data_IF_067678112316
#
_entry.id   IF_067678112316
#
_cell.length_a   1.000
_cell.length_b   1.000
_cell.length_c   1.000
_cell.angle_alpha   90.00
_cell.angle_beta   90.00
_cell.angle_gamma   90.00
#
_symmetry.space_group_name_H-M   'P 1'
#
loop_
_entity.id
_entity.type
_entity.pdbx_description
1 polymer ?
#
# COMPACT_ATOMS: atom_id res chain seq x y z
N UNK A 1 6.96 -83.89 100.52
CA UNK A 1 7.50 -83.81 99.26
C UNK A 1 7.51 -84.13 97.56
N UNK A 2 6.31 -84.00 97.30
CA UNK A 2 6.45 -84.68 95.52
C UNK A 2 5.73 -83.15 94.65
N UNK A 3 6.36 -82.58 94.09
CA UNK A 3 5.83 -81.39 93.32
C UNK A 3 4.81 -82.25 92.08
N UNK A 4 3.96 -81.81 91.73
CA UNK A 4 3.28 -81.97 90.98
C UNK A 4 3.43 -81.02 89.48
N UNK A 5 3.26 -81.95 88.54
CA UNK A 5 3.81 -80.85 87.34
C UNK A 5 2.77 -80.20 86.83
N UNK A 6 1.71 -79.22 86.56
CA UNK A 6 0.81 -79.23 85.58
C UNK A 6 1.08 -78.65 84.55
N UNK A 7 0.29 -79.41 83.14
CA UNK A 7 0.77 -79.17 81.84
C UNK A 7 -0.10 -78.57 81.25
N UNK A 8 -0.11 -77.25 80.97
CA UNK A 8 -1.26 -76.17 80.38
C UNK A 8 -0.87 -76.17 78.85
N UNK A 9 -1.82 -77.12 78.19
CA UNK A 9 -2.26 -76.45 76.55
C UNK A 9 -2.54 -75.55 76.39
N UNK A 10 -1.70 -74.53 75.95
CA UNK A 10 -2.62 -73.36 75.08
C UNK A 10 -2.79 -73.83 73.64
N UNK A 11 -4.05 -73.81 72.82
CA UNK A 11 -4.74 -73.93 71.89
C UNK A 11 -4.25 -72.65 71.11
N UNK A 12 -3.38 -72.04 70.35
CA UNK A 12 -3.64 -71.24 69.59
C UNK A 12 -4.54 -70.99 68.68
N UNK A 13 -5.69 -70.38 68.43
CA UNK A 13 -6.48 -70.14 67.35
C UNK A 13 -5.86 -69.35 66.09
N UNK A 14 -5.50 -69.31 65.23
CA UNK A 14 -5.49 -68.47 64.08
C UNK A 14 -6.67 -68.30 63.25
N UNK A 15 -6.72 -67.00 63.82
CA UNK A 15 -8.10 -66.14 63.18
C UNK A 15 -6.87 -65.28 61.77
N UNK A 16 -7.83 -66.15 60.47
CA UNK A 16 -7.13 -65.81 59.50
C UNK A 16 -7.87 -64.78 59.00
N UNK A 17 -7.51 -63.73 59.67
CA UNK A 17 -8.10 -61.86 59.14
C UNK A 17 -7.56 -62.00 57.54
N UNK A 18 -8.56 -62.43 56.54
CA UNK A 18 -8.47 -61.92 55.08
C UNK A 18 -8.70 -60.19 55.23
N UNK A 19 -7.55 -59.25 55.13
CA UNK A 19 -7.53 -58.05 54.79
C UNK A 19 -7.74 -58.13 53.93
N UNK A 20 -8.53 -57.48 53.26
CA UNK A 20 -9.13 -56.71 52.18
C UNK A 20 -7.63 -55.47 51.92
N UNK A 21 -6.43 -55.73 50.67
CA UNK A 21 -5.56 -54.99 50.40
C UNK A 21 -7.08 -53.44 50.21
N UNK A 22 -6.81 -52.61 50.56
CA UNK A 22 -7.71 -51.23 49.94
C UNK A 22 -7.89 -50.97 48.22
N UNK A 23 -8.63 -51.13 47.69
CA UNK A 23 -8.35 -50.83 46.14
C UNK A 23 -8.36 -49.68 46.38
N UNK A 24 -6.76 -49.51 45.33
CA UNK A 24 -6.71 -47.84 45.12
C UNK A 24 -7.78 -46.86 44.69
N UNK A 25 -7.36 -46.07 44.89
CA UNK A 25 -9.06 -44.98 44.79
C UNK A 25 -8.74 -44.67 43.22
N UNK A 26 -9.50 -44.56 42.35
CA UNK A 26 -9.88 -44.29 40.89
C UNK A 26 -9.34 -42.58 40.90
N UNK A 27 -8.01 -43.03 39.46
CA UNK A 27 -7.52 -41.48 39.17
C UNK A 27 -8.14 -41.28 37.47
N UNK A 28 -8.97 -39.89 37.31
CA UNK A 28 -9.12 -39.64 36.48
C UNK A 28 -8.15 -38.59 36.01
N UNK A 29 -7.79 -38.62 34.49
CA UNK A 29 -6.57 -37.48 34.36
C UNK A 29 -7.03 -37.26 32.29
N UNK A 30 -7.36 -35.83 32.40
CA UNK A 30 -7.73 -35.44 31.40
C UNK A 30 -6.24 -34.84 30.27
N UNK A 31 -6.17 -35.65 29.33
CA UNK A 31 -5.17 -35.88 28.31
C UNK A 31 -5.28 -35.29 26.84
N UNK A 32 -6.44 -34.62 26.78
CA UNK A 32 -6.57 -33.61 25.77
C UNK A 32 -6.53 -32.24 25.95
N UNK A 33 -6.67 -31.18 25.75
CA UNK A 33 -6.75 -29.44 25.65
C UNK A 33 -7.67 -29.70 26.73
N UNK A 34 -7.77 -28.44 27.70
CA UNK A 34 -8.41 -28.38 29.11
C UNK A 34 -8.87 -27.02 28.12
N UNK A 35 -9.09 -25.93 27.31
CA UNK A 35 -9.56 -25.16 26.63
C UNK A 35 -9.53 -25.16 24.71
N UNK A 36 -10.84 -25.81 24.33
CA UNK A 36 -11.18 -25.99 23.01
C UNK A 36 -11.65 -24.88 22.52
N UNK A 37 -10.73 -24.61 21.36
CA UNK A 37 -11.45 -23.50 20.13
C UNK A 37 -12.44 -24.00 19.31
N UNK A 38 -13.77 -23.95 18.63
CA UNK A 38 -14.44 -25.02 17.76
C UNK A 38 -14.99 -23.58 16.78
N UNK A 39 -14.62 -23.55 15.81
CA UNK A 39 -15.71 -22.85 14.75
C UNK A 39 -16.79 -22.24 14.75
N UNK A 40 -17.55 -21.56 14.00
CA UNK A 40 -19.08 -21.24 13.86
C UNK A 40 -19.87 -22.46 13.55
N UNK A 41 -19.31 -22.97 12.75
CA UNK A 41 -20.03 -23.97 11.85
C UNK A 41 -20.26 -25.43 13.24
N UNK A 42 -19.47 -25.36 14.58
CA UNK A 42 -19.45 -26.53 15.21
C UNK A 42 -18.90 -27.64 14.74
N UNK A 43 -19.41 -28.99 15.32
CA UNK A 43 -19.00 -29.94 15.20
C UNK A 43 -18.63 -31.02 16.54
N UNK A 44 -17.75 -32.14 15.61
CA UNK A 44 -17.54 -33.08 16.58
C UNK A 44 -15.96 -33.00 17.49
N UNK A 45 -16.45 -32.93 18.47
CA UNK A 45 -15.15 -32.88 19.34
C UNK A 45 -14.71 -33.99 20.22
N UNK A 46 -13.62 -34.22 20.20
CA UNK A 46 -13.34 -35.55 21.05
C UNK A 46 -12.30 -35.44 22.14
N UNK A 47 -12.77 -35.98 23.55
CA UNK A 47 -12.21 -35.65 24.75
C UNK A 47 -11.49 -36.17 25.26
N UNK A 48 -9.86 -36.53 25.00
CA UNK A 48 -9.41 -37.54 25.83
C UNK A 48 -8.92 -37.59 27.07
N UNK A 49 -9.12 -38.95 27.61
CA UNK A 49 -8.66 -38.82 29.14
C UNK A 49 -7.88 -40.24 29.37
N UNK A 50 -7.28 -40.44 30.80
CA UNK A 50 -7.17 -42.11 31.61
C UNK A 50 -7.86 -42.13 32.61
N UNK A 51 -8.39 -42.95 32.71
CA UNK A 51 -8.70 -43.80 33.74
C UNK A 51 -8.04 -45.05 34.49
N UNK A 52 -7.72 -44.95 35.74
CA UNK A 52 -6.91 -45.88 36.14
C UNK A 52 -7.67 -46.24 37.65
N UNK A 53 -7.44 -47.93 37.92
CA UNK A 53 -8.34 -48.42 39.52
C UNK A 53 -9.74 -48.43 38.99
N UNK A 54 -10.09 -48.55 37.91
CA UNK A 54 -11.71 -48.50 37.74
C UNK A 54 -12.68 -49.32 38.49
N UNK A 55 -13.54 -49.21 39.03
CA UNK A 55 -15.01 -49.81 39.61
C UNK A 55 -15.73 -49.80 38.93
N UNK A 56 -15.82 -51.46 38.40
CA UNK A 56 -16.80 -52.32 38.24
C UNK A 56 -18.38 -51.84 38.35
N UNK A 57 -19.32 -51.53 37.15
CA UNK A 57 -20.21 -51.04 37.31
C UNK A 57 -20.25 -49.79 37.48
N UNK A 58 -19.19 -49.06 37.62
CA UNK A 58 -19.81 -47.40 37.95
C UNK A 58 -19.57 -46.64 36.12
N UNK A 59 -20.03 -45.99 35.99
CA UNK A 59 -20.40 -45.23 34.39
C UNK A 59 -18.92 -43.53 34.97
N UNK A 60 -19.02 -42.99 34.05
CA UNK A 60 -18.66 -41.87 33.71
C UNK A 60 -19.58 -40.71 33.63
N UNK A 61 -19.60 -39.76 34.67
CA UNK A 61 -20.54 -38.78 34.63
C UNK A 61 -20.11 -37.62 33.89
N UNK A 62 -21.08 -37.10 33.28
CA UNK A 62 -20.44 -36.03 32.17
C UNK A 62 -21.35 -34.85 31.99
N UNK A 63 -21.32 -33.68 32.70
CA UNK A 63 -22.53 -32.76 32.67
C UNK A 63 -21.82 -31.81 31.55
N UNK A 64 -22.97 -31.26 30.99
CA UNK A 64 -22.57 -30.06 30.09
C UNK A 64 -23.25 -29.17 30.89
N UNK A 65 -22.55 -27.89 30.87
CA UNK A 65 -23.37 -26.71 31.70
C UNK A 65 -24.23 -25.95 30.38
N UNK A 66 -24.09 -25.84 28.71
CA UNK A 66 -25.20 -25.60 27.70
C UNK A 66 -25.39 -26.68 27.26
N UNK A 67 -26.46 -27.60 27.33
CA UNK A 67 -26.97 -28.36 26.96
C UNK A 67 -27.78 -28.22 25.64
N UNK A 68 -28.28 -26.99 25.62
CA UNK A 68 -29.39 -26.47 24.27
C UNK A 68 -27.96 -26.43 22.74
N UNK A 69 -27.16 -26.54 22.70
CA UNK A 69 -25.87 -25.86 21.74
C UNK A 69 -24.80 -27.02 21.92
N UNK A 70 -24.86 -27.75 23.04
CA UNK A 70 -23.45 -29.03 22.97
C UNK A 70 -24.40 -30.38 23.81
N UNK A 71 -24.31 -31.55 22.58
CA UNK A 71 -24.43 -32.68 23.26
C UNK A 71 -23.80 -33.38 23.18
N UNK A 72 -23.96 -34.85 24.40
CA UNK A 72 -23.04 -35.05 24.66
C UNK A 72 -23.01 -37.12 23.15
N UNK A 73 -22.49 -37.36 22.33
CA UNK A 73 -22.46 -37.99 21.79
C UNK A 73 -21.91 -39.53 21.83
N UNK A 74 -21.06 -39.75 22.55
CA UNK A 74 -20.76 -40.92 23.35
C UNK A 74 -19.86 -40.45 24.61
N UNK A 75 -19.91 -41.45 24.81
CA UNK A 75 -19.35 -41.58 26.62
C UNK A 75 -18.95 -42.93 26.72
N UNK A 76 -17.63 -43.42 26.91
CA UNK A 76 -17.34 -44.60 27.10
C UNK A 76 -15.91 -44.80 28.27
N UNK A 77 -15.81 -45.75 29.14
CA UNK A 77 -14.84 -45.85 29.93
C UNK A 77 -13.47 -45.96 28.89
N UNK A 78 -13.37 -45.90 28.21
CA UNK A 78 -12.21 -46.08 27.21
C UNK A 78 -10.97 -45.15 26.71
N UNK A 79 -11.13 -43.95 27.72
CA UNK A 79 -10.53 -42.86 27.08
C UNK A 79 -10.75 -41.58 26.57
N UNK A 80 -12.51 -42.04 26.01
CA UNK A 80 -13.06 -41.02 24.76
C UNK A 80 -14.00 -40.32 25.27
N UNK A 81 -14.59 -39.26 25.20
CA UNK A 81 -15.78 -38.47 25.33
C UNK A 81 -15.96 -37.54 24.49
N UNK A 82 -17.01 -37.66 23.45
CA UNK A 82 -17.59 -37.25 22.21
C UNK A 82 -18.52 -36.40 22.43
N UNK A 83 -18.52 -34.90 22.00
CA UNK A 83 -19.60 -34.16 22.09
C UNK A 83 -19.66 -33.45 20.78
N UNK A 84 -20.88 -32.94 20.44
CA UNK A 84 -21.07 -32.09 18.90
C UNK A 84 -21.73 -30.87 19.49
N UNK A 85 -20.99 -30.01 18.88
CA UNK A 85 -20.86 -28.35 18.92
C UNK A 85 -22.10 -28.05 18.20
N UNK A 86 -23.06 -27.56 18.30
CA UNK A 86 -23.70 -26.92 17.31
C UNK A 86 -23.59 -25.75 16.38
N UNK A 87 -23.65 -25.53 15.26
CA UNK A 87 -23.17 -24.53 14.65
C UNK A 87 -24.36 -22.95 14.87
N UNK A 88 -23.34 -21.61 15.19
CA UNK A 88 -23.85 -20.56 15.31
C UNK A 88 -24.18 -19.63 14.76
N UNK A 89 -25.34 -18.59 14.38
CA UNK A 89 -24.82 -17.13 14.05
C UNK A 89 -24.92 -16.30 15.20
N UNK A 90 -24.45 -16.77 16.19
CA UNK A 90 -24.37 -15.53 16.86
C UNK A 90 -23.29 -14.73 16.52
N UNK A 91 -23.38 -12.91 16.92
CA UNK A 91 -22.31 -12.14 16.73
C UNK A 91 -21.35 -12.09 17.30
N UNK A 92 -21.11 -13.23 18.62
CA UNK A 92 -20.39 -13.11 19.65
C UNK A 92 -20.21 -14.57 19.68
N UNK A 93 -18.47 -14.50 20.79
CA UNK A 93 -18.32 -15.87 20.82
C UNK A 93 -19.33 -15.87 22.31
N UNK A 94 -19.06 -17.94 21.97
CA UNK A 94 -19.90 -18.32 23.14
C UNK A 94 -19.56 -19.44 24.39
N UNK A 95 -19.43 -19.39 25.36
CA UNK A 95 -18.24 -20.50 26.09
C UNK A 95 -19.28 -21.20 26.82
N UNK A 96 -18.86 -22.68 27.03
CA UNK A 96 -19.94 -23.23 27.70
C UNK A 96 -18.11 -24.25 28.70
N UNK A 97 -18.55 -24.70 29.48
CA UNK A 97 -17.58 -25.94 30.52
C UNK A 97 -18.47 -27.31 30.52
N UNK A 98 -17.75 -28.35 30.48
CA UNK A 98 -18.18 -29.98 30.48
C UNK A 98 -17.17 -30.21 31.54
N UNK A 99 -17.83 -30.70 33.17
CA UNK A 99 -17.73 -31.22 34.24
C UNK A 99 -17.32 -32.62 33.60
N UNK A 100 -16.66 -33.25 33.98
CA UNK A 100 -16.46 -34.85 33.85
C UNK A 100 -16.13 -35.18 35.13
N UNK A 101 -16.69 -36.70 35.59
CA UNK A 101 -16.42 -36.76 36.78
C UNK A 101 -16.52 -38.71 36.95
N UNK A 102 -15.88 -39.13 37.99
CA UNK A 102 -15.75 -41.21 38.19
C UNK A 102 -16.45 -41.09 39.48
N UNK A 103 -16.87 -41.59 39.88
CA UNK A 103 -17.20 -42.38 41.64
C UNK A 103 -17.29 -41.06 42.52
N UNK A 104 -17.72 -40.09 42.20
CA UNK A 104 -17.33 -38.98 42.99
C UNK A 104 -16.20 -38.72 43.46
N UNK A 105 -15.02 -38.99 43.15
CA UNK A 105 -13.83 -39.07 43.67
C UNK A 105 -12.83 -38.12 43.33
N UNK A 106 -12.85 -38.18 41.62
CA UNK A 106 -11.81 -37.81 40.60
C UNK A 106 -12.90 -36.81 39.38
N UNK A 107 -12.23 -35.78 39.33
CA UNK A 107 -12.91 -35.19 37.76
C UNK A 107 -11.73 -34.04 37.32
N UNK A 108 -12.63 -34.13 36.29
CA UNK A 108 -11.59 -32.25 35.47
C UNK A 108 -13.23 -31.98 34.89
N UNK A 109 -12.84 -30.72 34.34
CA UNK A 109 -13.15 -29.48 33.31
C UNK A 109 -12.76 -29.56 32.17
N UNK A 110 -13.43 -29.16 31.19
CA UNK A 110 -12.74 -28.93 29.58
C UNK A 110 -13.72 -27.76 29.42
N UNK A 111 -13.57 -26.49 28.80
CA UNK A 111 -13.42 -25.30 28.37
C UNK A 111 -13.86 -25.01 26.68
N UNK A 112 -14.91 -25.01 26.47
CA UNK A 112 -15.09 -24.61 25.20
C UNK A 112 -16.00 -23.11 24.97
N UNK A 113 -15.03 -22.95 23.58
CA UNK A 113 -15.03 -21.68 22.87
C UNK A 113 -15.17 -21.68 21.68
N UNK A 114 -16.47 -21.35 21.31
CA UNK A 114 -17.20 -21.51 19.91
C UNK A 114 -16.97 -20.29 19.24
N UNK A 115 -16.26 -19.45 18.28
CA UNK A 115 -16.26 -18.39 17.72
C UNK A 115 -17.33 -17.95 16.82
N UNK A 116 -17.49 -16.44 17.14
CA UNK A 116 -18.79 -15.96 16.48
C UNK A 116 -19.47 -16.01 15.25
N UNK A 117 -20.55 -15.86 14.91
CA UNK A 117 -20.66 -16.26 13.40
C UNK A 117 -19.87 -15.11 12.47
N UNK A 118 -19.71 -15.72 11.75
CA UNK A 118 -18.78 -14.67 10.30
C UNK A 118 -19.06 -14.79 9.02
N UNK A 119 -19.41 -13.38 7.84
CA UNK A 119 -19.67 -13.48 7.16
C UNK A 119 -18.84 -14.00 5.77
N UNK A 120 -18.79 -14.99 5.39
CA UNK A 120 -17.38 -15.13 4.57
C UNK A 120 -17.59 -14.87 2.66
N UNK A 121 -16.27 -13.93 2.12
CA UNK A 121 -16.69 -13.12 1.41
C UNK A 121 -15.22 -13.60 0.67
N UNK A 122 -15.38 -14.56 -0.80
CA UNK A 122 -14.48 -15.15 -1.63
C UNK A 122 -14.34 -13.99 -2.38
N UNK A 123 -13.27 -13.05 -2.24
CA UNK A 123 -13.16 -12.32 -3.32
C UNK A 123 -12.13 -12.65 -4.45
N UNK A 124 -12.48 -12.23 -5.74
CA UNK A 124 -12.03 -13.01 -6.56
C UNK A 124 -11.30 -11.84 -7.61
N UNK A 125 -11.15 -10.67 -7.39
CA UNK A 125 -11.12 -9.44 -7.82
C UNK A 125 -10.54 -8.29 -6.71
N UNK A 126 -9.14 -7.77 -6.97
CA UNK A 126 -8.57 -6.85 -6.05
C UNK A 126 -8.34 -5.47 -7.67
N UNK A 127 -9.67 -4.73 -6.94
CA UNK A 127 -9.02 -3.54 -7.77
C UNK A 127 -8.17 -1.87 -7.07
N UNK A 128 -7.35 -0.88 -7.33
CA UNK A 128 -7.30 0.27 -6.52
C UNK A 128 -5.70 0.72 -7.39
N UNK A 129 -5.49 1.27 -6.49
CA UNK A 129 -4.29 2.91 -6.77
C UNK A 129 -3.36 2.93 -5.68
N UNK A 130 -2.50 2.94 -6.27
CA UNK A 130 -1.58 3.32 -4.99
C UNK A 130 -0.80 5.25 -5.56
N UNK A 131 -0.66 6.14 -4.48
CA UNK A 131 -0.69 7.33 -4.26
C UNK A 131 0.65 7.82 -4.15
N UNK A 132 1.36 6.60 -3.35
CA UNK A 132 2.63 7.44 -2.62
C UNK A 132 2.38 8.15 -1.51
N UNK A 133 2.97 9.22 -0.85
CA UNK A 133 3.07 9.98 0.11
C UNK A 133 2.00 10.83 0.18
N UNK A 134 1.30 11.39 -0.89
CA UNK A 134 -0.13 12.58 -1.35
C UNK A 134 -1.03 12.46 -0.20
N UNK A 135 -1.20 11.45 0.70
CA UNK A 135 -2.34 11.62 1.41
C UNK A 135 -1.96 11.35 2.61
N UNK A 136 -0.68 11.53 2.94
CA UNK A 136 -0.41 11.40 4.40
C UNK A 136 0.86 12.44 5.09
N UNK A 137 0.42 12.79 6.18
CA UNK A 137 0.64 13.65 6.80
C UNK A 137 2.84 13.65 7.02
N UNK A 138 3.08 12.37 6.95
CA UNK A 138 4.49 11.74 7.20
C UNK A 138 4.80 11.11 5.11
N UNK A 139 5.68 12.53 5.32
CA UNK A 139 6.28 11.75 4.13
C UNK A 139 7.10 10.38 3.23
N UNK A 140 7.26 9.52 4.49
CA UNK A 140 7.60 7.99 4.47
C UNK A 140 6.66 7.28 4.62
N UNK A 141 5.12 7.77 4.83
CA UNK A 141 4.03 6.62 4.81
C UNK A 141 3.73 6.45 3.10
N UNK A 142 3.25 5.37 2.80
CA UNK A 142 2.58 5.48 1.46
C UNK A 142 0.71 5.05 1.60
N UNK A 143 -0.11 5.92 0.71
CA UNK A 143 -1.20 5.15 0.95
C UNK A 143 -1.80 4.58 -0.62
N UNK A 144 -2.47 3.52 -0.48
CA UNK A 144 -3.14 2.23 -0.96
C UNK A 144 -4.63 2.72 -0.94
N UNK A 145 -5.32 2.82 -2.06
CA UNK A 145 -6.97 2.56 -1.91
C UNK A 145 -6.72 1.37 -2.58
N UNK A 146 -7.66 0.07 -1.63
CA UNK A 146 -7.32 -1.37 -2.42
C UNK A 146 -9.14 -1.48 -2.05
N UNK A 147 -9.41 -2.25 -3.48
CA UNK A 147 -11.10 -2.47 -3.43
C UNK A 147 -11.08 -3.83 -3.71
N UNK A 148 -11.50 -4.87 -2.68
CA UNK A 148 -11.83 -6.17 -2.87
C UNK A 148 -13.23 -6.52 -2.88
N UNK A 149 -13.40 -7.28 -4.11
CA UNK A 149 -15.21 -7.79 -4.62
C UNK A 149 -14.91 -9.21 -5.38
N UNK A 150 -16.19 -9.93 -4.94
CA UNK A 150 -16.42 -10.65 -5.36
C UNK A 150 -16.57 -11.28 -7.42
N UNK A 151 -16.84 -10.03 -8.01
CA UNK A 151 -17.08 -9.80 -9.42
C UNK A 151 -16.44 -9.02 -9.68
N UNK A 152 -15.64 -8.25 -9.29
CA UNK A 152 -14.95 -7.03 -9.54
C UNK A 152 -15.90 -5.84 -11.00
N UNK A 153 -15.31 -5.37 -11.90
CA UNK A 153 -15.76 -4.78 -12.80
C UNK A 153 -16.25 -5.30 -14.06
N UNK A 154 -17.19 -4.82 -14.76
CA UNK A 154 -17.89 -5.26 -16.21
C UNK A 154 -16.90 -5.21 -17.03
N UNK A 155 -16.92 -5.63 -18.07
CA UNK A 155 -16.60 -5.22 -19.70
C UNK A 155 -16.50 -3.94 -20.25
N UNK A 156 -16.99 -3.01 -19.21
CA UNK A 156 -17.12 -2.05 -20.11
C UNK A 156 -16.39 -0.41 -18.46
N UNK A 157 -15.68 -1.79 -18.00
CA UNK A 157 -15.48 -1.02 -16.79
C UNK A 157 -16.06 -0.07 -15.63
N UNK A 158 -17.38 -0.68 -15.62
CA UNK A 158 -18.75 -0.70 -14.41
C UNK A 158 -18.77 -1.53 -13.47
N UNK A 159 -19.18 -1.44 -12.40
CA UNK A 159 -19.39 -1.96 -11.22
C UNK A 159 -20.56 -3.15 -11.89
N UNK A 160 -20.67 -4.24 -11.48
CA UNK A 160 -21.12 -5.56 -11.54
C UNK A 160 -22.18 -5.23 -10.50
N UNK A 161 -23.59 -5.85 -11.87
CA UNK A 161 -25.02 -5.86 -10.06
C UNK A 161 -25.11 -7.09 -9.43
N UNK A 162 -25.48 -6.51 -8.65
CA UNK A 162 -26.08 -7.15 -7.11
C UNK A 162 -24.55 -7.64 -6.49
N UNK A 163 -23.42 -6.84 -6.22
CA UNK A 163 -22.27 -6.71 -5.93
C UNK A 163 -22.12 -6.76 -4.70
N UNK A 164 -21.32 -6.70 -4.05
CA UNK A 164 -20.82 -5.84 -2.63
C UNK A 164 -19.13 -5.88 -2.77
N UNK A 165 -18.85 -4.49 -2.41
CA UNK A 165 -17.69 -3.90 -2.99
C UNK A 165 -16.77 -3.90 -1.02
N UNK A 166 -16.03 -3.81 -0.75
CA UNK A 166 -14.78 -3.57 0.37
C UNK A 166 -13.66 -2.39 -0.54
N UNK A 167 -14.01 -1.47 -0.14
CA UNK A 167 -12.80 -0.44 0.19
C UNK A 167 -11.87 -0.10 1.49
N UNK A 168 -10.64 -0.28 1.72
CA UNK A 168 -9.97 -0.14 2.33
C UNK A 168 -8.81 1.08 1.67
N UNK A 169 -8.92 2.18 2.65
CA UNK A 169 -8.13 2.94 2.97
C UNK A 169 -6.45 2.96 3.62
N UNK A 170 -5.27 2.72 3.30
CA UNK A 170 -4.63 1.44 3.94
C UNK A 170 -3.11 2.79 3.45
N UNK A 171 -2.67 2.74 4.81
CA UNK A 171 -1.35 3.70 4.88
C UNK A 171 -0.14 2.75 5.50
N UNK A 172 0.93 2.09 4.57
CA UNK A 172 1.76 1.72 4.58
C UNK A 172 3.30 2.28 5.02
N UNK A 173 4.52 1.49 4.62
CA UNK A 173 5.63 2.18 4.30
C UNK A 173 5.92 2.87 2.99
N UNK A 174 6.08 3.40 2.73
CA UNK A 174 6.32 4.78 1.16
C UNK A 174 7.10 3.16 0.22
N UNK A 175 6.61 2.66 -0.80
CA UNK A 175 7.36 1.92 -1.53
C UNK A 175 8.56 2.14 -1.97
N UNK A 176 9.46 1.62 -2.72
CA UNK A 176 10.88 1.48 -2.64
C UNK A 176 11.04 1.54 -4.47
N UNK A 177 9.93 1.55 -4.83
CA UNK A 177 9.54 1.42 -6.64
C UNK A 177 9.60 2.91 -6.43
N UNK A 178 10.49 3.64 -8.13
CA UNK A 178 10.31 4.63 -8.17
C UNK A 178 9.32 4.78 -9.39
N UNK A 179 8.67 6.04 -9.36
CA UNK A 179 7.64 6.57 -10.51
C UNK A 179 7.91 6.20 -12.03
N UNK A 180 7.27 5.27 -12.61
CA UNK A 180 7.54 4.83 -13.66
C UNK A 180 8.38 3.69 -14.13
N UNK A 181 8.95 3.06 -12.94
CA UNK A 181 9.41 2.10 -12.84
C UNK A 181 8.42 0.63 -13.64
N UNK A 182 7.82 0.98 -12.22
CA UNK A 182 6.80 -0.87 -12.46
C UNK A 182 4.97 0.30 -12.98
N UNK A 183 4.38 -0.55 -13.25
CA UNK A 183 2.84 -0.26 -13.78
C UNK A 183 1.85 -0.41 -12.54
N UNK A 184 2.71 -1.38 -12.11
CA UNK A 184 1.69 -2.01 -10.55
C UNK A 184 2.94 -2.22 -9.45
N UNK A 185 2.26 -1.83 -8.60
CA UNK A 185 3.14 -1.51 -6.83
C UNK A 185 2.42 -2.78 -5.51
N UNK A 186 3.64 -3.40 -5.33
CA UNK A 186 3.03 -4.25 -4.23
C UNK A 186 2.51 -3.61 -3.10
N UNK A 187 1.27 -4.12 -2.79
CA UNK A 187 0.86 -3.66 -1.52
C UNK A 187 1.64 -4.58 -0.25
N UNK A 188 2.70 -3.72 0.36
CA UNK A 188 3.89 -4.35 1.78
C UNK A 188 3.32 -5.02 2.50
N UNK A 189 3.62 -6.26 2.37
CA UNK A 189 2.99 -7.26 3.63
C UNK A 189 2.99 -7.37 4.99
N UNK A 190 1.79 -7.64 5.52
CA UNK A 190 1.82 -6.72 7.16
C UNK A 190 0.71 -6.57 7.81
N UNK A 191 0.56 -6.14 8.73
CA UNK A 191 -0.98 -6.28 9.53
C UNK A 191 -1.34 -5.01 9.64
N UNK A 192 -3.03 -4.50 9.17
CA UNK A 192 -2.84 -2.96 9.33
C UNK A 192 -4.09 -2.91 10.10
N UNK A 193 -4.18 -1.93 10.86
CA UNK A 193 -5.10 -1.87 12.12
C UNK A 193 -5.88 -1.00 11.88
N UNK A 194 -7.66 -0.69 11.75
CA UNK A 194 -8.50 -0.21 11.88
C UNK A 194 -7.75 1.27 12.91
N UNK A 195 -8.58 2.39 12.70
CA UNK A 195 -7.75 3.87 12.79
C UNK A 195 -9.27 4.55 12.95
N UNK A 196 -9.63 4.61 14.56
CA UNK A 196 -10.69 5.45 14.49
C UNK A 196 -10.82 6.85 14.34
N UNK A 197 -9.58 7.47 14.79
CA UNK A 197 -8.70 8.99 14.50
C UNK A 197 -8.70 9.57 13.42
N UNK A 198 -7.90 9.09 12.02
CA UNK A 198 -7.92 8.78 11.29
C UNK A 198 -6.48 9.59 10.97
N UNK A 199 -5.35 8.87 11.56
CA UNK A 199 -3.81 9.45 11.95
C UNK A 199 -3.18 9.60 10.37
N UNK A 200 -3.82 8.42 9.81
CA UNK A 200 -3.24 8.42 8.45
C UNK A 200 -1.57 7.60 8.74
N UNK A 201 -1.17 6.81 9.58
CA UNK A 201 -0.10 6.82 10.20
C UNK A 201 0.20 5.07 9.53
N UNK A 202 1.14 4.79 9.05
CA UNK A 202 1.67 3.65 9.38
C UNK A 202 0.97 2.43 9.45
N UNK A 203 0.89 1.74 9.03
CA UNK A 203 0.41 0.24 9.36
C UNK A 203 -1.48 0.71 9.36
N UNK A 204 -2.31 1.64 9.03
CA UNK A 204 -3.44 1.68 9.52
C UNK A 204 -4.32 1.59 8.18
N UNK A 205 -5.56 1.39 8.50
CA UNK A 205 -6.66 1.37 7.75
C UNK A 205 -7.76 2.21 8.06
N UNK A 206 -8.00 3.76 7.24
CA UNK A 206 -9.03 4.63 7.88
C UNK A 206 -10.33 4.55 7.86
N UNK A 207 -10.55 5.05 8.77
CA UNK A 207 -11.94 4.85 9.22
C UNK A 207 -12.86 6.03 8.20
N UNK A 208 -12.32 7.21 7.96
CA UNK A 208 -13.36 8.09 6.91
C UNK A 208 -13.54 7.25 5.53
N UNK A 209 -12.56 6.65 4.93
CA UNK A 209 -12.39 6.72 3.20
C UNK A 209 -12.38 4.61 3.31
N UNK A 210 -12.53 4.00 4.39
CA UNK A 210 -13.13 3.09 4.14
C UNK A 210 -14.78 2.32 4.28
N UNK A 211 -15.08 1.95 3.71
CA UNK A 211 -16.42 1.38 3.43
C UNK A 211 -16.56 0.45 2.46
N UNK A 212 -17.50 -0.23 2.68
CA UNK A 212 -18.73 -1.25 2.18
C UNK A 212 -20.04 -0.74 1.22
N UNK A 213 -19.85 -0.39 0.14
CA UNK A 213 -21.51 -0.92 -0.74
C UNK A 213 -21.55 -2.18 -1.44
N UNK A 214 -23.02 -1.91 -1.47
CA UNK A 214 -23.56 -2.98 -2.45
C UNK A 214 -24.07 -2.25 -3.66
N UNK A 215 -24.21 -2.86 -4.85
CA UNK A 215 -24.94 -2.60 -6.17
C UNK A 215 -25.82 -3.46 -6.36
N UNK A 216 -27.64 -2.67 -6.84
CA UNK A 216 -28.48 -2.91 -6.99
C UNK A 216 -28.50 -4.05 -8.37
N UNK A 217 -29.92 -4.56 -9.17
CA UNK A 217 -30.08 -5.33 -10.21
C UNK A 217 -29.05 -4.08 -11.66
N UNK A 218 -29.20 -3.59 -11.51
CA UNK A 218 -28.22 -2.54 -13.01
C UNK A 218 -27.06 -1.85 -12.46
N UNK A 219 -26.46 -2.51 -11.41
CA UNK A 219 -24.30 -1.98 -11.29
C UNK A 219 -24.45 -1.13 -10.56
N UNK A 220 -25.69 -0.08 -10.16
CA UNK A 220 -25.96 1.06 -9.12
C UNK A 220 -25.85 0.84 -7.84
N UNK A 221 -25.35 2.23 -7.44
CA UNK A 221 -25.71 2.33 -5.64
C UNK A 221 -26.69 2.31 -5.29
N UNK A 222 -27.56 2.14 -4.96
CA UNK A 222 -28.88 1.65 -5.03
C UNK A 222 -29.89 3.00 -4.07
N UNK A 223 -28.53 3.14 -2.99
CA UNK A 223 -29.52 4.67 -2.27
C UNK A 223 -27.84 5.09 -0.92
N UNK A 224 -28.23 6.16 -0.13
CA UNK A 224 -27.13 6.52 0.21
C UNK A 224 -26.68 5.32 1.76
N UNK A 225 -28.02 3.94 2.20
CA UNK A 225 -27.89 3.59 3.35
C UNK A 225 -26.94 1.99 2.42
N UNK A 226 -26.78 2.02 1.00
CA UNK A 226 -26.07 1.09 0.78
C UNK A 226 -24.80 0.96 0.50
N UNK A 227 -24.35 2.59 1.03
CA UNK A 227 -22.85 2.56 1.56
C UNK A 227 -22.40 2.61 3.13
N UNK A 228 -21.87 2.12 3.73
CA UNK A 228 -21.37 1.79 5.29
C UNK A 228 -20.25 1.73 5.60
N UNK A 229 -19.59 2.80 6.57
CA UNK A 229 -18.58 2.18 7.15
C UNK A 229 -17.69 1.50 7.47
N UNK A 230 -17.02 1.32 7.90
CA UNK A 230 -16.58 -0.03 8.62
C UNK A 230 -16.41 0.69 10.19
N UNK A 231 -16.76 -0.34 11.23
CA UNK A 231 -17.04 -0.09 12.54
C UNK A 231 -15.43 -0.91 13.24
N UNK A 232 -14.98 -1.53 12.91
CA UNK A 232 -13.53 -2.32 13.17
C UNK A 232 -13.42 -2.88 11.63
N UNK A 233 -12.11 -2.86 11.43
CA UNK A 233 -11.13 -3.72 10.44
C UNK A 233 -9.28 -4.08 11.17
N UNK A 234 -9.20 -5.20 10.85
CA UNK A 234 -7.75 -5.90 10.41
C UNK A 234 -7.70 -6.14 8.74
N UNK A 235 -6.73 -5.83 8.48
CA UNK A 235 -6.53 -6.31 7.35
C UNK A 235 -5.09 -7.27 6.86
N UNK A 236 -4.75 -8.00 6.80
CA UNK A 236 -3.77 -9.00 6.92
C UNK A 236 -3.54 -9.26 5.54
N UNK A 237 -2.14 -8.37 4.85
CA UNK A 237 -1.62 -8.78 3.64
C UNK A 237 -0.51 -9.63 3.55
N UNK A 238 -0.04 -10.52 2.88
CA UNK A 238 0.88 -11.48 2.46
C UNK A 238 1.24 -11.50 0.70
N UNK A 239 2.29 -12.34 0.65
CA UNK A 239 2.88 -12.07 -0.82
C UNK A 239 1.60 -13.01 -1.75
N UNK A 240 0.64 -13.67 -1.03
CA UNK A 240 -0.09 -14.91 -1.39
C UNK A 240 -1.62 -14.19 -1.79
N UNK A 241 -1.78 -13.09 -0.87
CA UNK A 241 -3.34 -12.97 -0.73
C UNK A 241 -3.70 -11.82 0.33
N UNK A 242 -4.49 -11.62 0.29
CA UNK A 242 -5.63 -10.17 1.76
C UNK A 242 -6.63 -11.01 2.14
N UNK A 243 -6.32 -11.30 3.26
CA UNK A 243 -7.73 -11.61 4.79
C UNK A 243 -8.23 -10.31 5.41
N UNK A 244 -9.03 -9.95 5.12
CA UNK A 244 -9.88 -8.46 5.89
C UNK A 244 -10.86 -9.22 6.57
N UNK A 245 -10.87 -8.64 8.17
CA UNK A 245 -11.72 -8.68 9.15
C UNK A 245 -12.58 -7.49 9.34
N UNK A 246 -13.87 -7.16 9.22
CA UNK A 246 -14.42 -6.21 9.12
C UNK A 246 -15.46 -6.25 10.13
N UNK A 247 -15.87 -5.15 10.81
CA UNK A 247 -17.73 -5.21 11.23
C UNK A 247 -18.35 -3.90 10.71
N UNK A 248 -19.56 -4.68 10.16
CA UNK A 248 -20.53 -3.79 9.51
C UNK A 248 -21.62 -4.15 9.96
N UNK A 249 -22.07 -2.43 10.81
CA UNK A 249 -23.51 -3.33 11.35
C UNK A 249 -23.50 -4.12 11.87
N UNK A 250 -23.05 -4.39 13.33
CA UNK A 250 -22.86 -4.94 14.10
C UNK A 250 -21.97 -6.56 13.54
N UNK A 251 -22.19 -7.01 12.49
CA UNK A 251 -21.92 -7.99 11.95
C UNK A 251 -20.50 -8.07 11.38
N UNK A 252 -19.63 -9.06 11.46
CA UNK A 252 -18.47 -9.83 10.93
C UNK A 252 -18.47 -9.95 9.86
N UNK A 253 -17.60 -9.77 8.71
CA UNK A 253 -17.00 -10.22 7.32
C UNK A 253 -15.86 -10.66 7.62
N UNK A 254 -15.45 -11.67 6.93
CA UNK A 254 -13.89 -11.82 6.54
C UNK A 254 -13.91 -12.36 4.93
N UNK A 255 -13.73 -11.41 4.36
CA UNK A 255 -13.08 -10.96 3.21
C UNK A 255 -11.71 -11.96 2.85
N UNK A 256 -11.52 -12.76 1.65
CA UNK A 256 -10.18 -13.35 1.62
C UNK A 256 -10.02 -13.46 -0.05
N UNK A 257 -8.87 -13.09 -0.33
CA UNK A 257 -8.64 -12.43 -1.95
C UNK A 257 -7.35 -13.51 -1.79
N UNK A 258 -7.20 -14.41 -3.24
CA UNK A 258 -6.30 -15.17 -3.35
C UNK A 258 -5.50 -14.68 -4.51
N UNK A 259 -4.67 -14.34 -4.58
CA UNK A 259 -3.83 -13.30 -5.80
C UNK A 259 -2.70 -12.75 -5.78
N UNK A 260 -1.48 -12.04 -5.98
CA UNK A 260 -0.54 -11.29 -5.83
C UNK A 260 -1.13 -9.79 -5.25
N UNK A 261 -1.16 -9.45 -4.35
CA UNK A 261 -1.44 -8.05 -3.72
C UNK A 261 -0.86 -6.94 -4.49
N UNK A 262 -1.15 -6.76 -5.40
CA UNK A 262 -0.59 -5.08 -6.61
C UNK A 262 -1.65 -4.61 -7.46
N UNK A 263 -1.66 -3.00 -6.83
CA UNK A 263 -2.41 -2.17 -7.71
C UNK A 263 -1.51 -1.36 -8.57
N UNK A 264 -2.51 -0.46 -9.68
CA UNK A 264 -1.57 0.66 -10.20
C UNK A 264 -0.81 1.44 -10.21
N UNK A 265 0.16 1.82 -10.19
CA UNK A 265 0.71 3.32 -9.68
C UNK A 265 -0.01 4.51 -10.31
N UNK A 266 -0.84 5.46 -8.97
CA UNK A 266 -1.67 6.45 -9.49
C UNK A 266 -0.83 7.13 -8.74
N UNK A 267 0.52 7.51 -8.92
CA UNK A 267 1.12 8.94 -8.47
C UNK A 267 1.01 9.75 -9.39
N UNK A 268 0.99 10.99 -8.95
CA UNK A 268 1.65 12.13 -9.84
C UNK A 268 2.97 12.02 -10.60
N UNK A 269 2.94 12.08 -11.58
CA UNK A 269 4.29 12.45 -11.58
C UNK A 269 5.34 13.29 -11.45
N UNK A 270 6.09 13.34 -10.42
CA UNK A 270 7.38 14.47 -10.29
C UNK A 270 7.81 15.27 -11.06
N UNK A 271 7.74 14.51 -12.25
CA UNK A 271 8.67 15.05 -12.92
C UNK A 271 8.49 15.77 -14.53
N UNK A 272 8.86 16.90 -14.97
CA UNK A 272 8.53 18.06 -15.86
C UNK A 272 9.07 17.72 -17.08
N UNK A 273 10.08 16.30 -17.07
CA UNK A 273 10.31 15.64 -18.50
C UNK A 273 9.49 15.07 -18.79
N UNK A 274 9.49 14.75 -20.05
CA UNK A 274 8.82 13.32 -21.17
C UNK A 274 9.88 12.46 -21.18
N UNK A 275 11.48 12.85 -21.29
CA UNK A 275 12.23 11.55 -21.59
C UNK A 275 11.68 10.98 -20.41
N UNK A 276 12.27 9.41 -21.01
CA UNK A 276 12.18 7.86 -20.46
C UNK A 276 13.85 7.60 -20.28
N UNK A 277 14.74 7.94 -21.34
CA UNK A 277 15.91 8.00 -21.91
C UNK A 277 16.66 9.21 -22.31
N UNK A 278 18.21 8.76 -22.31
CA UNK A 278 18.83 10.03 -23.08
C UNK A 278 18.26 10.31 -24.22
N UNK A 279 19.03 11.36 -24.29
CA UNK A 279 18.15 12.30 -25.94
C UNK A 279 19.37 13.19 -26.51
N UNK A 280 19.82 13.11 -27.91
CA UNK A 280 20.75 13.42 -28.98
C UNK A 280 19.39 14.20 -29.84
N UNK A 281 20.06 15.91 -29.41
CA UNK A 281 19.12 16.77 -30.35
C UNK A 281 19.09 16.39 -31.49
N UNK A 282 18.55 17.11 -32.96
CA UNK A 282 19.19 17.34 -33.90
C UNK A 282 18.75 18.96 -34.33
N UNK A 283 19.86 19.83 -34.68
CA UNK A 283 19.37 20.85 -34.93
C UNK A 283 19.75 21.28 -36.82
N UNK A 284 19.64 20.39 -37.36
CA UNK A 284 19.60 20.45 -38.79
C UNK A 284 18.12 21.65 -39.21
N UNK A 285 18.84 22.50 -40.07
CA UNK A 285 18.10 23.44 -40.43
C UNK A 285 16.97 24.03 -39.38
N UNK A 286 17.73 25.13 -38.58
CA UNK A 286 17.16 25.49 -37.07
C UNK A 286 17.90 27.09 -37.23
N UNK A 287 17.35 27.88 -36.91
CA UNK A 287 17.45 29.66 -36.78
C UNK A 287 17.79 29.84 -35.44
N UNK A 288 18.34 30.38 -35.07
CA UNK A 288 19.07 30.86 -33.61
C UNK A 288 18.53 32.13 -33.68
N UNK A 289 17.16 32.73 -32.72
CA UNK A 289 17.22 34.02 -32.59
C UNK A 289 17.83 34.12 -30.97
N UNK A 290 18.70 35.52 -31.25
CA UNK A 290 18.91 35.80 -29.90
C UNK A 290 18.14 37.33 -29.18
N UNK A 291 17.59 36.98 -27.97
CA UNK A 291 16.65 38.58 -27.03
C UNK A 291 17.43 38.76 -26.16
N UNK A 292 18.18 39.96 -26.16
CA UNK A 292 18.76 40.45 -25.07
C UNK A 292 18.30 41.20 -24.06
N UNK A 293 17.78 40.79 -22.65
CA UNK A 293 17.09 41.64 -21.94
C UNK A 293 17.60 42.57 -21.34
N UNK A 294 19.36 42.94 -21.33
CA UNK A 294 20.25 43.54 -20.60
C UNK A 294 20.40 43.38 -19.17
N UNK A 295 21.24 43.60 -18.14
CA UNK A 295 21.49 43.35 -17.44
C UNK A 295 20.24 43.47 -16.32
N UNK A 296 19.39 42.55 -16.29
CA UNK A 296 18.33 42.14 -16.14
C UNK A 296 18.24 42.09 -13.89
N UNK A 297 19.31 41.24 -13.76
CA UNK A 297 19.65 41.08 -12.73
C UNK A 297 20.31 41.91 -11.72
N UNK A 298 20.97 43.27 -12.26
CA UNK A 298 21.42 44.55 -11.70
C UNK A 298 23.03 43.84 -11.14
N UNK A 299 23.71 43.01 -11.76
CA UNK A 299 25.02 42.82 -11.46
C UNK A 299 26.45 42.72 -12.50
N UNK A 300 25.96 43.38 -13.78
CA UNK A 300 26.97 43.86 -14.59
C UNK A 300 26.87 43.27 -15.47
N UNK A 301 26.33 41.88 -15.98
CA UNK A 301 26.11 41.07 -16.84
C UNK A 301 24.87 40.86 -17.76
N UNK A 302 25.44 40.78 -19.04
CA UNK A 302 24.06 40.99 -19.71
C UNK A 302 22.92 39.26 -19.45
N UNK A 303 22.05 39.35 -19.44
CA UNK A 303 21.12 38.20 -19.62
C UNK A 303 19.95 38.32 -21.03
N UNK A 304 20.67 37.29 -21.32
CA UNK A 304 19.68 36.67 -22.88
C UNK A 304 19.00 35.54 -22.66
N UNK A 305 18.31 35.52 -23.70
CA UNK A 305 17.48 34.69 -24.05
C UNK A 305 17.76 34.24 -25.38
N UNK A 306 17.92 32.60 -25.53
CA UNK A 306 18.09 32.24 -26.99
C UNK A 306 17.32 31.30 -27.54
N UNK A 307 16.38 31.50 -28.62
CA UNK A 307 15.19 30.41 -28.95
C UNK A 307 15.71 30.03 -30.42
N UNK A 308 16.77 28.77 -30.35
CA UNK A 308 16.79 27.82 -31.44
C UNK A 308 15.45 27.34 -31.97
N UNK A 309 14.94 27.46 -33.25
CA UNK A 309 13.95 26.64 -34.14
C UNK A 309 14.10 25.71 -35.33
N UNK A 310 13.29 24.83 -35.54
CA UNK A 310 13.02 24.63 -36.74
C UNK A 310 12.81 25.14 -37.76
N UNK A 311 13.50 25.50 -39.07
CA UNK A 311 12.86 26.43 -39.91
C UNK A 311 11.29 25.94 -40.51
N UNK A 312 11.00 25.18 -40.67
CA UNK A 312 9.91 24.22 -41.25
C UNK A 312 9.20 23.74 -39.88
N UNK A 313 9.25 23.99 -38.45
CA UNK A 313 8.51 23.91 -37.18
C UNK A 313 8.34 22.66 -36.58
N UNK A 314 9.10 21.97 -37.40
CA UNK A 314 8.97 20.28 -36.61
C UNK A 314 10.28 19.98 -36.35
N UNK A 315 10.49 19.28 -35.51
CA UNK A 315 11.92 18.96 -34.61
C UNK A 315 12.13 19.59 -33.23
N UNK A 316 13.46 19.32 -33.16
CA UNK A 316 13.99 20.26 -31.62
C UNK A 316 13.93 21.55 -32.02
N UNK A 317 13.12 21.97 -30.33
CA UNK A 317 13.17 23.34 -30.35
C UNK A 317 14.53 24.05 -28.86
N UNK A 318 15.00 24.27 -28.34
CA UNK A 318 15.56 25.05 -27.59
C UNK A 318 15.39 26.54 -27.03
N UNK A 319 14.95 26.82 -25.73
CA UNK A 319 15.02 28.18 -25.49
C UNK A 319 15.96 28.12 -23.98
N UNK A 320 16.91 28.66 -24.16
CA UNK A 320 17.73 29.25 -22.92
C UNK A 320 17.94 30.63 -22.51
N UNK A 321 17.59 30.60 -21.09
CA UNK A 321 18.00 31.74 -20.00
C UNK A 321 19.12 32.02 -19.73
N UNK A 322 20.11 32.78 -20.25
CA UNK A 322 21.61 32.96 -20.16
C UNK A 322 22.07 34.12 -19.45
N UNK A 323 22.50 34.17 -18.75
CA UNK A 323 23.43 35.16 -17.47
C UNK A 323 25.03 35.74 -18.33
N UNK A 324 25.37 36.18 -19.05
CA UNK A 324 26.37 36.24 -19.89
C UNK A 324 27.84 36.29 -19.54
N UNK A 325 28.64 35.99 -19.84
CA UNK A 325 30.39 36.60 -19.33
C UNK A 325 30.58 37.89 -19.39
N UNK A 326 29.35 38.63 -20.03
CA UNK A 326 30.05 39.64 -21.01
C UNK A 326 28.65 40.83 -20.53
N UNK A 327 29.43 42.22 -20.54
CA UNK A 327 28.04 43.23 -19.92
C UNK A 327 27.30 43.27 -21.42
N UNK A 328 27.59 43.31 -22.41
CA UNK A 328 27.04 43.75 -23.85
C UNK A 328 26.98 42.66 -25.07
N UNK A 329 25.85 42.47 -25.71
CA UNK A 329 26.12 41.35 -27.02
C UNK A 329 27.22 41.81 -27.51
N UNK A 330 27.49 43.17 -27.80
CA UNK A 330 28.97 43.30 -28.26
C UNK A 330 29.99 42.66 -27.98
N UNK A 331 30.45 42.64 -26.62
CA UNK A 331 32.09 42.32 -26.28
C UNK A 331 31.63 41.26 -26.29
N UNK A 332 30.72 40.16 -26.52
CA UNK A 332 30.63 38.82 -27.01
C UNK A 332 29.59 37.34 -26.15
N UNK A 333 29.58 36.38 -26.36
CA UNK A 333 28.77 34.80 -26.51
C UNK A 333 29.44 34.15 -25.77
N UNK A 334 30.75 33.98 -26.53
CA UNK A 334 31.62 32.76 -26.07
C UNK A 334 31.86 32.03 -24.12
N UNK A 335 31.97 31.15 -24.15
CA UNK A 335 32.29 30.86 -23.09
C UNK A 335 31.64 29.47 -22.48
N UNK A 336 32.00 28.89 -21.16
CA UNK A 336 31.10 27.61 -20.50
C UNK A 336 30.04 28.38 -19.45
N UNK A 337 28.64 27.81 -19.42
CA UNK A 337 27.77 28.57 -19.02
C UNK A 337 27.19 26.93 -18.36
N UNK A 338 27.36 27.58 -16.86
CA UNK A 338 26.59 26.15 -15.82
C UNK A 338 25.54 26.55 -15.16
N UNK A 339 24.47 25.57 -14.84
CA UNK A 339 23.25 25.49 -14.37
C UNK A 339 23.06 26.76 -12.84
N UNK A 340 22.11 26.79 -13.03
CA UNK A 340 21.49 27.71 -11.82
C UNK A 340 20.18 27.72 -10.77
N UNK A 341 19.67 27.59 -10.28
CA UNK A 341 18.46 27.40 -9.59
C UNK A 341 17.70 28.99 -9.41
N UNK A 342 16.58 28.70 -9.81
CA UNK A 342 15.84 30.22 -9.42
C UNK A 342 15.55 30.90 -7.87
N UNK A 343 16.52 29.32 -7.09
CA UNK A 343 16.57 30.31 -5.22
C UNK A 343 17.92 30.35 -5.51
N UNK A 344 18.55 30.59 -5.97
CA UNK A 344 19.91 31.31 -6.05
C UNK A 344 20.12 32.65 -6.72
N UNK A 345 21.19 33.48 -6.26
CA UNK A 345 21.63 34.69 -6.63
C UNK A 345 22.30 34.21 -8.08
N UNK A 346 21.78 35.46 -9.10
CA UNK A 346 22.12 34.93 -10.28
C UNK A 346 23.98 35.24 -10.45
N UNK A 347 24.74 35.10 -11.75
CA UNK A 347 25.83 34.84 -11.74
C UNK A 347 25.93 34.92 -13.16
N UNK A 348 27.53 35.44 -13.64
CA UNK A 348 27.91 35.31 -15.22
C UNK A 348 28.13 33.98 -15.18
N UNK A 349 27.89 33.65 -16.97
CA UNK A 349 28.57 32.27 -16.89
C UNK A 349 27.72 31.14 -16.65
N UNK A 350 26.18 31.79 -16.81
CA UNK A 350 24.84 30.85 -16.14
C UNK A 350 24.24 30.88 -17.04
N UNK A 351 23.39 29.34 -16.85
CA UNK A 351 21.66 29.26 -17.59
C UNK A 351 20.73 29.09 -16.10
N UNK A 352 19.83 29.62 -16.42
CA UNK A 352 18.47 29.25 -14.89
C UNK A 352 18.44 28.14 -15.89
N UNK A 353 18.01 26.92 -14.47
CA UNK A 353 17.39 26.01 -14.72
C UNK A 353 15.69 25.99 -15.16
N UNK A 354 15.61 25.30 -16.11
CA UNK A 354 14.07 25.02 -16.55
C UNK A 354 13.61 24.28 -14.62
N UNK A 355 12.16 25.11 -14.78
CA UNK A 355 11.15 25.09 -14.33
C UNK A 355 9.86 25.23 -14.29
N UNK A 356 8.81 24.69 -14.00
CA UNK A 356 7.64 24.97 -13.61
C UNK A 356 7.41 26.26 -12.79
N UNK A 357 6.65 27.56 -13.36
CA UNK A 357 6.45 28.74 -12.25
C UNK A 357 4.80 28.32 -11.75
N UNK A 358 4.39 28.63 -10.67
CA UNK A 358 2.99 28.70 -9.83
C UNK A 358 2.09 28.84 -10.84
N UNK A 359 1.86 29.53 -11.77
CA UNK A 359 0.62 29.67 -13.48
C UNK A 359 0.88 28.01 -14.10
N UNK A 360 2.11 27.22 -13.94
CA UNK A 360 2.03 26.27 -14.96
C UNK A 360 2.88 26.69 -15.93
N UNK A 361 3.49 27.86 -16.50
CA UNK A 361 4.55 27.72 -17.50
C UNK A 361 5.53 27.79 -17.35
N UNK A 362 6.35 26.71 -18.34
CA UNK A 362 8.19 26.72 -18.32
C UNK A 362 8.75 28.13 -18.20
N UNK A 363 9.96 28.30 -17.70
CA UNK A 363 10.59 28.79 -17.28
C UNK A 363 12.19 28.92 -17.25
N UNK A 364 12.71 29.68 -17.37
CA UNK A 364 14.56 28.99 -17.96
C UNK A 364 14.41 28.37 -18.97
N UNK A 365 15.33 26.90 -18.70
CA UNK A 365 16.35 26.56 -19.94
C UNK A 365 15.77 25.31 -20.21
N UNK A 366 15.19 25.07 -21.31
CA UNK A 366 14.43 24.05 -22.15
C UNK A 366 14.55 23.21 -23.37
N UNK A 367 14.30 21.99 -23.75
CA UNK A 367 14.13 21.29 -24.73
C UNK A 367 12.69 20.86 -24.88
N UNK A 368 12.06 21.22 -26.38
CA UNK A 368 10.87 20.69 -26.91
C UNK A 368 10.79 20.00 -28.18
N UNK A 369 10.10 19.04 -28.27
CA UNK A 369 10.08 18.64 -30.01
C UNK A 369 8.40 18.65 -30.28
N UNK A 370 8.36 19.15 -31.75
CA UNK A 370 7.12 18.90 -32.70
C UNK A 370 7.39 18.22 -33.51
N UNK A 371 6.31 17.42 -33.44
CA UNK A 371 6.49 16.71 -34.97
C UNK A 371 5.14 17.34 -36.03
N UNK A 372 4.29 18.26 -35.05
CA UNK A 372 3.62 18.87 -36.15
C UNK A 372 3.91 19.90 -36.85
N UNK A 373 4.39 20.61 -36.49
CA UNK A 373 5.09 21.91 -36.90
C UNK A 373 3.74 22.84 -36.49
N UNK A 374 2.72 22.83 -35.45
CA UNK A 374 1.62 23.48 -34.82
C UNK A 374 2.43 24.93 -34.05
N UNK A 375 2.29 25.72 -33.96
CA UNK A 375 2.66 27.13 -33.05
C UNK A 375 2.39 26.32 -31.80
N UNK A 376 3.34 26.66 -30.65
CA UNK A 376 2.72 26.26 -29.57
C UNK A 376 2.53 24.88 -29.09
N UNK A 377 3.09 23.76 -30.07
CA UNK A 377 2.39 22.19 -29.84
C UNK A 377 3.65 21.86 -29.78
N UNK A 378 3.52 21.40 -28.80
CA UNK A 378 4.93 20.57 -28.24
C UNK A 378 4.61 18.68 -28.00
N UNK A 379 5.09 18.22 -28.69
CA UNK A 379 4.84 16.49 -27.91
C UNK A 379 5.33 16.31 -27.05
N UNK A 380 6.51 16.44 -26.61
CA UNK A 380 8.09 16.40 -25.58
C UNK A 380 8.50 17.88 -25.21
N UNK A 381 8.76 17.67 -24.26
CA UNK A 381 9.57 18.44 -23.26
C UNK A 381 10.31 17.83 -22.32
N UNK A 382 11.58 18.43 -22.13
CA UNK A 382 12.42 18.24 -20.48
C UNK A 382 13.06 19.70 -20.15
N UNK A 383 13.42 19.87 -18.96
CA UNK A 383 14.00 21.18 -18.45
C UNK A 383 15.30 20.87 -18.54
N UNK A 384 16.33 21.81 -18.21
CA UNK A 384 18.02 21.65 -18.43
C UNK A 384 17.73 22.18 -16.97
N UNK A 385 18.41 21.30 -16.02
CA UNK A 385 18.61 21.30 -14.89
C UNK A 385 20.24 20.76 -13.74
N UNK A 386 21.01 20.16 -15.01
CA UNK A 386 22.52 20.34 -14.71
C UNK A 386 23.04 20.11 -15.81
N UNK A 387 24.61 19.77 -15.79
CA UNK A 387 25.49 19.68 -17.09
C UNK A 387 26.09 21.61 -17.22
N UNK A 388 26.32 21.15 -18.51
CA UNK A 388 27.19 22.67 -19.24
C UNK A 388 26.25 23.01 -20.60
N UNK A 389 26.81 24.02 -21.18
CA UNK A 389 26.36 24.38 -22.19
C UNK A 389 27.62 25.58 -22.72
N UNK A 390 28.37 25.24 -23.57
CA UNK A 390 29.74 25.67 -24.33
C UNK A 390 29.40 26.32 -25.17
N UNK A 391 29.09 28.13 -25.44
CA UNK A 391 29.42 28.56 -26.63
C UNK A 391 30.56 28.99 -26.96
N UNK A 392 31.25 28.60 -28.51
CA UNK A 392 31.87 29.34 -29.04
C UNK A 392 32.18 30.62 -30.05
N UNK A 393 32.95 31.11 -30.16
CA UNK A 393 32.36 32.33 -31.43
C UNK A 393 34.00 31.38 -32.54
N UNK A 394 33.48 31.71 -34.00
CA UNK A 394 33.97 30.65 -34.69
C UNK A 394 34.91 31.57 -35.49
N UNK A 395 35.24 33.04 -34.97
CA UNK A 395 35.78 34.62 -35.81
C UNK A 395 35.38 34.28 -37.67
N UNK A 396 34.34 33.71 -37.89
CA UNK A 396 33.44 34.24 -39.27
C UNK A 396 31.81 34.40 -39.22
N UNK A 397 31.77 34.87 -38.22
CA UNK A 397 30.07 35.69 -37.71
C UNK A 397 29.31 34.42 -37.29
N UNK A 398 29.87 33.70 -37.42
CA UNK A 398 28.94 32.17 -36.39
C UNK A 398 29.44 31.80 -35.14
N UNK A 399 28.41 31.20 -34.68
CA UNK A 399 28.88 30.72 -33.12
C UNK A 399 28.77 28.85 -32.98
N UNK A 400 29.11 28.12 -32.18
CA UNK A 400 28.78 26.68 -32.15
C UNK A 400 28.18 26.66 -30.55
N UNK A 401 27.05 26.07 -30.52
CA UNK A 401 26.77 26.05 -29.43
C UNK A 401 26.61 24.37 -28.81
N UNK A 402 27.47 23.87 -27.88
CA UNK A 402 27.06 22.67 -27.60
C UNK A 402 26.40 22.56 -26.01
N UNK A 403 25.70 21.49 -26.24
CA UNK A 403 24.87 21.10 -25.18
C UNK A 403 24.97 19.86 -24.96
N UNK A 404 25.55 19.89 -23.37
CA UNK A 404 25.64 18.63 -22.59
C UNK A 404 25.25 18.65 -21.27
N UNK A 405 23.78 18.73 -21.21
CA UNK A 405 22.66 18.52 -19.91
C UNK A 405 21.89 17.66 -19.86
N UNK A 406 21.81 17.53 -18.39
CA UNK A 406 20.54 16.76 -17.96
C UNK A 406 19.60 16.99 -17.62
N UNK A 407 18.53 16.35 -17.98
CA UNK A 407 16.95 17.00 -17.23
C UNK A 407 16.71 16.32 -15.37
N UNK A 408 15.12 16.52 -15.17
CA UNK A 408 14.87 16.06 -14.00
C UNK A 408 14.78 14.47 -13.76
N UNK A 409 14.91 13.90 -14.58
CA UNK A 409 15.18 12.61 -14.42
C UNK A 409 16.29 11.73 -14.93
N UNK A 410 17.21 12.85 -14.55
CA UNK A 410 19.08 12.63 -14.87
C UNK A 410 19.03 11.92 -16.51
N UNK A 411 18.10 11.76 -17.46
CA UNK A 411 18.67 12.11 -18.94
C UNK A 411 19.72 12.68 -19.26
N UNK A 412 20.06 12.30 -19.88
CA UNK A 412 21.50 13.33 -20.47
C UNK A 412 20.70 14.03 -21.84
N UNK A 413 20.97 15.12 -21.89
CA UNK A 413 20.36 15.59 -23.20
C UNK A 413 21.38 16.45 -23.70
N UNK A 414 21.97 15.79 -25.24
CA UNK A 414 23.05 16.20 -25.61
C UNK A 414 22.72 17.03 -27.04
N UNK A 415 23.61 17.88 -27.74
CA UNK A 415 23.08 18.80 -28.65
C UNK A 415 24.33 19.54 -28.96
N UNK A 416 24.88 19.66 -30.79
CA UNK A 416 25.36 20.34 -31.25
C UNK A 416 24.82 21.16 -32.19
N UNK A 417 25.01 22.84 -32.27
CA UNK A 417 24.18 23.48 -33.78
C UNK A 417 25.68 24.46 -33.66
N UNK A 418 25.72 24.97 -35.20
CA UNK A 418 26.69 25.89 -35.31
C UNK A 418 26.24 26.64 -36.49
N UNK A 419 25.53 27.90 -36.89
CA UNK A 419 25.33 29.12 -37.14
C UNK A 419 25.61 30.43 -37.14
N UNK A 420 24.85 31.25 -38.21
CA UNK A 420 24.87 33.17 -37.27
C UNK A 420 23.49 33.09 -36.92
N UNK A 421 23.24 34.05 -36.15
CA UNK A 421 22.26 34.20 -35.53
C UNK A 421 21.72 35.73 -35.87
N UNK A 422 20.45 35.64 -35.52
CA UNK A 422 19.47 37.10 -35.56
C UNK A 422 19.59 37.77 -34.38
N UNK A 423 19.47 38.70 -33.91
CA UNK A 423 18.94 39.65 -32.81
C UNK A 423 17.96 40.65 -32.96
N UNK A 424 16.96 40.31 -32.12
CA UNK A 424 15.23 40.88 -31.41
C UNK A 424 15.82 42.32 -31.44
N UNK A 425 15.90 42.97 -32.13
CA UNK A 425 15.66 44.74 -31.63
C UNK A 425 14.91 45.06 -30.22
N UNK A 426 15.54 45.79 -29.87
CA UNK A 426 15.31 46.50 -28.69
C UNK A 426 14.35 45.97 -27.37
N UNK A 427 14.52 46.40 -26.22
CA UNK A 427 14.29 46.05 -24.91
C UNK A 427 12.05 46.04 -25.04
N UNK A 428 11.70 45.05 -25.71
CA UNK A 428 10.50 44.78 -25.10
C UNK A 428 10.54 43.93 -24.43
N UNK A 429 9.19 44.23 -23.32
CA UNK A 429 9.18 43.42 -22.09
C UNK A 429 9.29 42.14 -21.97
N UNK A 430 9.60 41.12 -21.31
CA UNK A 430 9.84 40.04 -21.57
C UNK A 430 7.88 39.04 -21.79
N UNK A 431 7.17 40.33 -21.55
CA UNK A 431 5.16 39.50 -21.61
C UNK A 431 5.21 39.50 -22.80
N UNK A 432 5.83 39.62 -24.44
CA UNK A 432 5.53 39.71 -25.16
C UNK A 432 6.13 38.40 -26.21
N UNK A 433 6.82 37.44 -25.59
CA UNK A 433 7.18 36.63 -26.14
C UNK A 433 6.26 34.92 -25.61
N UNK A 434 5.80 34.81 -26.63
CA UNK A 434 4.82 33.18 -25.73
C UNK A 434 6.09 32.07 -24.86
N UNK A 435 5.73 32.27 -24.09
CA UNK A 435 6.30 31.11 -23.56
C UNK A 435 5.27 30.06 -23.73
N UNK A 436 5.63 28.57 -24.13
CA UNK A 436 4.84 28.02 -23.80
C UNK A 436 4.30 27.30 -22.55
N UNK A 437 3.22 26.92 -22.63
CA UNK A 437 2.20 26.59 -21.17
C UNK A 437 3.14 24.82 -20.94
N UNK A 438 3.55 24.79 -20.11
CA UNK A 438 4.04 23.53 -19.64
C UNK A 438 2.93 22.58 -19.27
N UNK A 439 1.83 23.26 -19.24
CA UNK A 439 0.54 22.79 -18.30
C UNK A 439 -0.80 23.12 -18.72
N UNK A 440 -1.17 22.38 -19.72
CA UNK A 440 -2.60 21.72 -20.07
C UNK A 440 -2.77 20.46 -19.79
N UNK A 441 -1.26 19.50 -18.82
CA UNK A 441 -1.29 19.08 -17.94
C UNK A 441 -1.83 18.87 -16.93
N UNK A 442 -3.17 18.06 -16.91
CA UNK A 442 -3.60 17.99 -15.81
C UNK A 442 -3.10 18.33 -14.17
N UNK A 443 -3.14 19.39 -13.61
CA UNK A 443 -3.61 19.65 -12.16
C UNK A 443 -4.71 19.58 -11.81
N UNK A 444 -5.65 19.49 -13.02
CA UNK A 444 -7.30 19.43 -12.14
C UNK A 444 -7.71 18.51 -11.34
N UNK A 445 -6.54 17.31 -11.32
CA UNK A 445 -7.62 16.27 -10.45
C UNK A 445 -7.81 16.78 -8.45
N UNK A 446 -6.91 17.84 -8.36
CA UNK A 446 -7.30 17.71 -6.84
C UNK A 446 -8.43 18.46 -6.40
N UNK A 447 -8.99 19.06 -7.15
CA UNK A 447 -10.50 19.31 -6.98
C UNK A 447 -11.92 18.22 -6.71
N UNK A 448 -11.44 16.75 -6.72
CA UNK A 448 -12.70 15.76 -7.38
C UNK A 448 -12.30 14.59 -6.06
N UNK A 449 -12.30 15.27 -5.09
CA UNK A 449 -12.46 14.01 -4.04
C UNK A 449 -13.01 14.73 -2.87
#
# INVERSE_FOLDING_TARGET
MKKLLSFIIISTIFAASCTKTPKAAPILTLTSDENVLVPEEGGDITITYTLENKIEGTELLVNINTPEWITLTENNLDGNIVITVAPTDSQEDRTSSIFVSYADKTSFTVNITQSKYTIKVDAKHLMGDYYGNEFSPDPNTGNFWLILSENGLNEDGAQCPNSTYYRFDVYTPLSDIEYGEADLIPVPEGVYHFDPTDSFANGTVSNQYSIAWTTDANGAVSSTDATVNFEECTLTVTSDGIVAQVVIRGETHTITYNGTPEVTDARTNPFLSDLNDDYEMNFDNCSLLLYPVGDYYEIGYQNIMFYLTPDNGIGDYLTLDMVTNFATLEEGLAGTYNPISITEAAAAGTFLEGFASEGGYAQGSWWYYSSTGEEYIYDKMAPFTDGTIEIIDNQDGTITINIDTYDDRANNITGTWTGSYEVYGGMAARNSIPTPSVLQRNFQNFEKR
#
